data_IF_201759288567
#
_entry.id   IF_201759288567
#
_cell.length_a   1.000
_cell.length_b   1.000
_cell.length_c   1.000
_cell.angle_alpha   90.00
_cell.angle_beta   90.00
_cell.angle_gamma   90.00
#
_symmetry.space_group_name_H-M   'P 1'
#
loop_
_entity.id
_entity.type
_entity.pdbx_description
1 polymer ?
#
# COMPACT_ATOMS: atom_id res chain seq x y z
N UNK A 1 -56.97 -0.52 -28.85
CA UNK A 1 -56.15 -1.80 -29.48
C UNK A 1 -54.63 -0.79 -30.54
N UNK A 2 -53.49 -0.81 -30.14
CA UNK A 2 -52.34 -2.02 -29.21
C UNK A 2 -51.66 -1.17 -28.55
N UNK A 3 -51.33 -1.32 -27.21
CA UNK A 3 -49.93 -0.94 -26.76
C UNK A 3 -48.87 -1.21 -27.67
N UNK A 4 -47.85 -0.34 -27.40
CA UNK A 4 -46.72 -0.37 -27.85
C UNK A 4 -46.16 -0.26 -26.60
N UNK A 5 -45.12 -1.21 -25.96
CA UNK A 5 -44.90 -1.11 -24.72
C UNK A 5 -43.24 -1.33 -25.12
N UNK A 6 -42.77 0.04 -24.34
CA UNK A 6 -41.24 0.42 -25.38
C UNK A 6 -40.42 -0.57 -23.33
N UNK A 7 -39.91 -1.65 -23.57
CA UNK A 7 -39.75 -2.30 -23.01
C UNK A 7 -37.99 -1.78 -22.91
N UNK A 8 -37.66 -0.38 -22.14
CA UNK A 8 -35.95 -0.33 -22.01
C UNK A 8 -35.75 -1.58 -21.30
N UNK A 9 -34.91 -2.07 -22.29
CA UNK A 9 -34.00 -3.32 -21.96
C UNK A 9 -32.91 -2.42 -21.41
N UNK A 10 -32.90 -2.42 -20.20
CA UNK A 10 -31.16 -2.08 -19.00
C UNK A 10 -30.55 -3.08 -18.97
N UNK A 11 -29.76 -3.16 -19.98
CA UNK A 11 -28.58 -4.38 -20.35
C UNK A 11 -27.43 -3.97 -19.32
N UNK A 12 -28.13 -4.33 -18.12
CA UNK A 12 -26.86 -4.35 -16.97
C UNK A 12 -25.61 -5.53 -17.43
N UNK A 13 -25.32 -4.74 -18.29
CA UNK A 13 -23.24 -4.80 -18.37
C UNK A 13 -23.09 -5.44 -16.73
N UNK A 14 -23.17 -6.65 -16.37
CA UNK A 14 -22.45 -6.80 -15.44
C UNK A 14 -20.57 -6.53 -15.25
N UNK A 15 -20.21 -5.26 -14.72
CA UNK A 15 -19.18 -4.82 -15.24
C UNK A 15 -17.98 -6.05 -14.75
N UNK A 16 -17.67 -7.21 -15.74
CA UNK A 16 -16.71 -8.02 -14.79
C UNK A 16 -15.73 -7.56 -14.08
N UNK A 17 -15.62 -7.71 -12.69
CA UNK A 17 -14.27 -7.09 -11.86
C UNK A 17 -13.26 -7.29 -12.89
N UNK A 18 -12.71 -6.46 -13.48
CA UNK A 18 -11.33 -6.69 -14.15
C UNK A 18 -9.97 -6.52 -12.61
N UNK A 19 -9.88 -7.52 -12.31
CA UNK A 19 -9.08 -7.88 -11.29
C UNK A 19 -8.98 -9.20 -10.59
N UNK A 20 -7.64 -9.77 -9.63
CA UNK A 20 -7.19 -10.56 -9.33
C UNK A 20 -7.87 -10.13 -7.80
N UNK A 21 -8.39 -11.54 -7.64
CA UNK A 21 -8.90 -10.99 -5.99
C UNK A 21 -8.29 -10.99 -4.86
N UNK A 22 -8.62 -9.48 -4.34
CA UNK A 22 -7.33 -9.17 -2.93
C UNK A 22 -8.09 -9.68 -1.67
N UNK A 23 -7.05 -10.26 -0.99
CA UNK A 23 -8.06 -10.89 -0.09
C UNK A 23 -7.52 -9.88 1.36
N UNK A 24 -8.24 -9.06 1.94
CA UNK A 24 -7.94 -8.63 3.29
C UNK A 24 -7.76 -9.28 4.72
N UNK A 25 -6.77 -9.68 4.73
CA UNK A 25 -7.01 -10.09 6.56
C UNK A 25 -7.44 -9.12 7.52
N UNK A 26 -6.54 -8.63 7.38
CA UNK A 26 -6.33 -7.51 8.96
C UNK A 26 -6.99 -5.67 8.62
N UNK A 27 -7.88 -5.43 9.49
CA UNK A 27 -8.06 -3.98 8.84
C UNK A 27 -8.13 -3.37 10.35
N UNK A 28 -7.99 -2.29 9.93
CA UNK A 28 -7.90 -0.86 11.19
C UNK A 28 -8.61 0.02 10.96
N UNK A 29 -9.54 0.52 12.26
CA UNK A 29 -10.24 1.85 12.34
C UNK A 29 -8.79 2.60 12.30
N UNK A 30 -8.00 2.27 13.44
CA UNK A 30 -7.03 2.65 14.01
C UNK A 30 -6.04 1.96 15.12
N UNK A 31 -4.55 2.44 14.31
CA UNK A 31 -3.59 1.79 15.43
C UNK A 31 -4.01 1.80 16.46
N UNK A 32 -3.41 0.62 17.70
CA UNK A 32 -3.41 0.54 18.73
C UNK A 32 -2.34 -0.10 19.07
N UNK A 33 -2.28 -0.23 20.12
CA UNK A 33 -0.48 -1.28 20.79
C UNK A 33 -1.24 -2.35 21.87
N UNK A 34 -0.51 -3.41 22.19
CA UNK A 34 -0.68 -4.09 23.60
C UNK A 34 0.43 -3.21 24.27
N UNK A 35 -0.39 -2.48 25.11
CA UNK A 35 0.77 -1.79 26.71
C UNK A 35 0.75 -2.63 27.41
N UNK A 36 1.99 -1.91 28.54
CA UNK A 36 2.46 -2.97 29.32
C UNK A 36 1.22 -2.87 30.88
N UNK A 37 0.94 -1.18 30.74
CA UNK A 37 -0.08 -0.77 31.43
C UNK A 37 -1.00 0.38 30.90
N UNK A 38 -2.13 0.15 32.00
CA UNK A 38 -3.04 1.52 31.36
C UNK A 38 -2.46 3.00 31.86
N UNK A 39 -1.69 3.11 32.51
CA UNK A 39 -0.90 4.02 32.91
C UNK A 39 0.49 4.59 31.83
N UNK A 40 0.76 3.64 31.33
CA UNK A 40 1.61 3.62 29.91
C UNK A 40 1.20 4.23 28.93
N UNK A 41 -0.16 3.88 28.40
CA UNK A 41 -1.18 4.25 27.72
C UNK A 41 -1.48 5.86 27.69
N UNK A 42 -2.20 6.08 29.01
CA UNK A 42 -2.88 7.23 29.38
C UNK A 42 -1.05 8.28 29.20
N UNK A 43 -0.48 8.24 29.48
CA UNK A 43 0.98 8.72 29.49
C UNK A 43 1.32 9.35 28.46
N UNK A 44 1.37 8.38 27.38
CA UNK A 44 1.40 8.44 26.16
C UNK A 44 0.43 9.48 25.43
N UNK A 45 -0.39 9.34 25.25
CA UNK A 45 -1.71 9.92 25.37
C UNK A 45 -1.72 11.64 25.32
N UNK A 46 -1.36 11.68 26.72
CA UNK A 46 -1.48 12.81 27.55
C UNK A 46 -0.04 13.69 27.35
N UNK A 47 1.20 12.65 26.61
CA UNK A 47 2.10 13.48 26.24
C UNK A 47 1.98 13.72 24.44
N UNK A 48 0.95 13.63 23.96
CA UNK A 48 0.97 13.29 22.59
C UNK A 48 1.91 12.55 21.68
N UNK A 49 2.76 11.55 22.46
CA UNK A 49 3.37 10.36 22.05
C UNK A 49 2.60 9.33 21.50
N UNK A 50 1.52 8.79 21.14
CA UNK A 50 0.22 8.03 20.74
C UNK A 50 -0.61 9.05 20.32
N UNK A 51 -1.33 9.42 19.07
CA UNK A 51 -2.34 10.45 18.72
C UNK A 51 -2.23 9.11 17.11
N UNK A 52 -3.79 8.57 17.62
CA UNK A 52 -4.49 7.89 17.02
C UNK A 52 -4.77 8.82 15.31
N UNK A 53 -4.88 9.73 15.35
CA UNK A 53 -5.28 10.91 14.17
C UNK A 53 -3.79 10.99 13.08
N UNK A 54 -2.57 10.65 13.59
CA UNK A 54 -1.40 10.68 13.49
C UNK A 54 -0.42 9.46 12.94
N UNK A 55 -1.09 7.92 13.94
CA UNK A 55 -0.57 6.70 13.89
C UNK A 55 -1.29 5.93 12.69
N UNK A 56 -0.56 5.70 11.39
CA UNK A 56 -0.71 5.11 10.30
C UNK A 56 0.66 3.85 10.19
N UNK A 57 0.21 2.74 9.19
CA UNK A 57 1.16 2.11 8.78
C UNK A 57 1.84 2.44 7.01
N UNK A 58 3.16 2.17 7.15
CA UNK A 58 3.68 2.66 6.14
C UNK A 58 4.22 0.92 5.29
N UNK A 59 5.06 0.19 5.99
CA UNK A 59 5.59 -0.69 5.45
C UNK A 59 4.70 -2.07 6.14
N UNK A 60 4.77 -3.68 5.61
CA UNK A 60 4.34 -4.90 6.10
C UNK A 60 5.42 -5.72 5.18
N UNK A 61 5.46 -6.65 6.18
CA UNK A 61 6.28 -7.93 5.77
C UNK A 61 5.88 -9.16 6.61
N UNK A 62 6.05 -10.39 5.94
CA UNK A 62 5.19 -12.02 6.49
C UNK A 62 6.75 -12.27 6.56
N UNK A 63 6.82 -12.89 7.87
CA UNK A 63 8.19 -13.57 8.30
C UNK A 63 7.97 -15.42 7.78
N UNK A 64 9.06 -15.93 7.77
CA UNK A 64 8.76 -17.41 7.75
C UNK A 64 7.62 -18.39 8.88
N UNK A 65 7.80 -17.31 10.19
CA UNK A 65 7.46 -18.26 10.88
C UNK A 65 5.85 -17.52 10.94
N UNK A 66 5.49 -17.14 10.16
CA UNK A 66 4.40 -16.22 10.20
C UNK A 66 3.57 -15.12 10.59
N UNK A 67 4.43 -14.62 11.56
CA UNK A 67 4.54 -13.21 11.93
C UNK A 67 4.08 -12.13 10.93
N UNK A 68 3.23 -11.16 11.32
CA UNK A 68 3.26 -10.16 10.03
C UNK A 68 4.07 -9.14 10.54
N UNK A 69 4.83 -8.35 10.21
CA UNK A 69 5.70 -7.13 10.55
C UNK A 69 5.20 -6.02 9.80
N UNK A 70 4.94 -4.95 10.51
CA UNK A 70 4.27 -4.04 10.15
C UNK A 70 5.13 -2.36 10.73
N UNK A 71 5.48 -1.61 9.96
CA UNK A 71 6.18 -0.17 10.36
C UNK A 71 5.23 0.91 10.67
N UNK A 72 4.85 1.01 11.39
CA UNK A 72 4.22 2.92 12.03
C UNK A 72 4.92 3.84 11.04
N UNK A 73 4.69 5.07 11.17
CA UNK A 73 5.09 5.69 10.71
C UNK A 73 4.90 7.57 11.39
N UNK A 74 6.34 8.12 11.66
CA UNK A 74 6.83 9.23 12.34
C UNK A 74 6.25 10.28 11.84
N UNK A 75 6.22 10.08 10.57
CA UNK A 75 6.23 11.55 9.15
C UNK A 75 5.29 12.14 9.48
N UNK A 76 4.22 12.17 10.49
CA UNK A 76 3.19 13.21 10.64
C UNK A 76 2.73 13.42 11.71
N UNK A 77 4.66 13.19 12.61
CA UNK A 77 4.37 13.68 13.64
C UNK A 77 4.60 12.91 14.93
N UNK A 78 5.03 13.09 16.17
CA UNK A 78 5.49 12.49 16.87
C UNK A 78 4.26 11.12 17.65
N UNK A 79 3.03 10.96 16.81
CA UNK A 79 1.91 10.15 17.19
C UNK A 79 2.26 9.02 17.26
N UNK A 80 2.99 8.04 16.93
CA UNK A 80 3.48 6.90 16.89
C UNK A 80 4.59 6.38 17.89
N UNK A 81 4.20 5.59 19.41
CA UNK A 81 5.00 5.55 20.24
C UNK A 81 6.13 4.09 20.23
N UNK A 82 5.57 3.67 18.78
CA UNK A 82 6.65 2.55 18.14
C UNK A 82 6.56 1.90 17.15
N UNK A 83 7.78 2.26 16.54
CA UNK A 83 7.71 2.69 15.03
C UNK A 83 8.03 0.33 14.02
N UNK A 84 8.37 0.10 14.54
CA UNK A 84 8.64 -1.39 14.29
C UNK A 84 7.54 -2.41 15.17
N UNK A 85 7.27 -2.84 14.48
CA UNK A 85 5.84 -4.00 15.31
C UNK A 85 5.83 -5.13 14.92
N UNK A 86 4.65 -6.37 15.23
CA UNK A 86 4.42 -7.01 14.86
C UNK A 86 2.41 -7.19 15.28
N UNK A 87 1.89 -7.82 14.05
CA UNK A 87 0.44 -7.93 14.23
C UNK A 87 0.41 -8.86 15.44
N UNK A 88 -0.73 -8.90 16.18
CA UNK A 88 -0.74 -9.42 16.70
C UNK A 88 -2.75 -10.55 16.81
N UNK A 89 -2.73 -11.53 17.58
CA UNK A 89 -4.49 -11.79 17.64
C UNK A 89 -5.47 -11.25 18.80
N UNK A 90 -4.54 -10.57 18.81
CA UNK A 90 -5.66 -9.40 20.19
C UNK A 90 -6.18 -8.28 19.12
N UNK A 91 -7.30 -8.20 19.69
CA UNK A 91 -8.24 -7.30 19.17
C UNK A 91 -8.74 -5.83 19.50
N UNK A 92 -8.44 -4.91 19.74
CA UNK A 92 -9.49 -3.31 20.36
C UNK A 92 -10.10 -2.89 19.25
N UNK A 93 -10.57 -1.51 20.02
CA UNK A 93 -12.06 -1.42 19.11
C UNK A 93 -11.37 -0.88 17.92
N UNK A 94 -9.88 -0.84 17.86
CA UNK A 94 -9.33 0.03 16.56
C UNK A 94 -9.27 -1.51 15.01
N UNK A 95 -9.11 -2.44 15.72
CA UNK A 95 -8.51 -3.22 14.93
C UNK A 95 -7.42 -4.69 15.89
N UNK A 96 -6.95 -5.41 15.62
CA UNK A 96 -5.59 -6.27 16.18
C UNK A 96 -4.86 -5.11 16.50
N UNK A 97 -4.91 -5.45 17.96
CA UNK A 97 -3.24 -4.89 18.48
C UNK A 97 -2.13 -5.07 17.34
N UNK A 98 -1.44 -4.00 17.56
CA UNK A 98 0.17 -3.83 17.70
C UNK A 98 0.87 -4.55 18.51
N UNK A 99 2.00 -5.85 18.55
CA UNK A 99 3.06 -5.57 19.73
C UNK A 99 4.73 -4.80 19.23
N UNK A 100 4.56 -3.60 20.17
CA UNK A 100 6.62 -3.33 19.69
C UNK A 100 7.51 -4.43 19.90
N UNK A 101 7.85 -4.61 18.42
CA UNK A 101 8.87 -5.48 18.21
C UNK A 101 10.78 -4.72 18.45
N UNK A 102 11.26 -5.54 19.19
CA UNK A 102 11.15 -6.76 19.81
C UNK A 102 10.24 -6.52 21.26
N UNK A 103 9.67 -5.69 21.48
CA UNK A 103 9.75 -4.94 23.15
C UNK A 103 9.18 -3.45 22.74
N UNK A 104 9.03 -2.94 24.01
CA UNK A 104 8.95 -1.12 24.32
C UNK A 104 10.24 -0.92 24.62
N UNK A 105 11.11 -1.09 25.77
CA UNK A 105 12.16 -0.57 25.90
C UNK A 105 13.42 -0.52 24.14
N UNK A 106 12.81 -0.69 23.32
CA UNK A 106 13.86 -0.39 21.77
C UNK A 106 12.71 0.66 21.41
N UNK A 107 11.66 1.21 21.33
CA UNK A 107 11.14 2.48 21.22
C UNK A 107 11.47 3.73 21.70
N UNK A 108 12.24 3.59 23.01
CA UNK A 108 12.57 4.63 23.83
C UNK A 108 13.92 5.46 23.51
N UNK A 109 13.61 6.39 22.57
CA UNK A 109 14.14 7.53 21.97
C UNK A 109 15.21 6.88 20.26
N UNK A 110 15.18 8.38 19.60
CA UNK A 110 15.77 9.44 18.32
C UNK A 110 16.28 7.91 17.14
N UNK A 111 16.65 7.08 17.40
CA UNK A 111 17.43 6.46 16.65
C UNK A 111 17.02 5.24 15.81
N UNK A 112 16.55 4.95 14.47
CA UNK A 112 16.20 4.18 13.26
C UNK A 112 16.31 5.02 11.85
N UNK A 113 17.38 4.74 11.00
CA UNK A 113 17.46 4.88 9.55
C UNK A 113 17.94 3.63 9.41
N UNK A 114 17.47 3.09 7.98
CA UNK A 114 17.90 2.32 6.97
C UNK A 114 16.78 2.02 6.23
N UNK A 115 17.12 1.61 4.41
CA UNK A 115 16.04 1.55 3.67
C UNK A 115 17.44 1.05 2.33
N UNK A 116 16.74 -0.31 1.87
CA UNK A 116 18.04 -1.35 0.52
C UNK A 116 17.60 -1.05 0.03
N UNK A 117 18.89 -1.30 -1.18
CA UNK A 117 18.47 -1.60 -2.77
C UNK A 117 18.90 -2.81 -2.80
N UNK A 118 18.26 -3.07 -4.38
CA UNK A 118 18.89 -4.44 -5.13
C UNK A 118 18.75 -4.12 -6.57
N UNK A 119 19.70 -5.25 -7.10
CA UNK A 119 19.16 -5.77 -8.67
C UNK A 119 20.42 -4.92 -9.61
N UNK A 120 21.03 -3.86 -9.30
CA UNK A 120 21.77 -3.06 -10.03
C UNK A 120 21.96 -3.07 -11.57
N UNK A 121 20.15 -2.31 -11.20
CA UNK A 121 19.02 -1.29 -11.62
C UNK A 121 18.33 -0.14 -11.09
N UNK A 122 18.34 0.99 -11.18
CA UNK A 122 17.70 1.82 -10.41
C UNK A 122 16.05 2.02 -11.33
N UNK A 123 15.22 1.93 -10.43
CA UNK A 123 13.78 2.59 -11.15
C UNK A 123 13.35 3.74 -10.97
N UNK A 124 13.59 4.77 -11.55
CA UNK A 124 13.08 6.42 -11.18
C UNK A 124 11.41 6.19 -11.24
N UNK A 125 10.43 6.32 -10.31
CA UNK A 125 9.04 6.96 -10.68
C UNK A 125 8.62 8.51 -10.59
N UNK A 126 8.97 8.98 -12.00
CA UNK A 126 8.39 10.37 -12.46
C UNK A 126 7.04 10.64 -12.21
N UNK A 127 6.68 11.04 -11.18
CA UNK A 127 4.90 11.68 -11.29
C UNK A 127 4.38 12.77 -12.75
N UNK A 128 5.46 13.18 -12.97
CA UNK A 128 5.41 14.24 -13.84
C UNK A 128 4.93 15.68 -13.36
N UNK A 129 5.05 15.68 -11.89
CA UNK A 129 3.95 16.80 -10.79
C UNK A 129 5.22 17.12 -10.11
N UNK A 130 4.73 19.06 -10.18
CA UNK A 130 5.21 19.87 -9.46
C UNK A 130 4.16 20.44 -8.69
N UNK A 131 4.08 20.02 -7.00
CA UNK A 131 3.12 19.83 -5.93
C UNK A 131 1.81 19.26 -6.66
N UNK A 132 0.80 20.10 -6.49
CA UNK A 132 -0.69 19.60 -7.56
C UNK A 132 -0.52 19.40 -8.94
N UNK A 133 0.45 20.12 -9.43
CA UNK A 133 0.50 20.58 -11.22
C UNK A 133 1.23 19.49 -11.84
N UNK A 134 0.27 19.40 -13.15
CA UNK A 134 1.08 18.45 -14.28
C UNK A 134 1.82 19.31 -14.96
N UNK A 135 3.26 18.92 -14.88
CA UNK A 135 3.97 19.68 -16.33
C UNK A 135 4.56 18.88 -17.57
N UNK A 136 4.80 17.55 -16.87
CA UNK A 136 4.47 15.91 -18.22
C UNK A 136 3.81 15.05 -17.65
N UNK A 137 4.08 13.92 -18.93
CA UNK A 137 3.58 12.66 -18.84
C UNK A 137 4.35 11.97 -17.25
N UNK A 138 3.67 11.05 -16.23
CA UNK A 138 4.22 10.25 -15.52
C UNK A 138 4.88 9.01 -16.16
N UNK A 139 5.64 8.89 -15.75
CA UNK A 139 6.69 7.76 -16.74
C UNK A 139 7.73 7.23 -15.53
N UNK A 140 8.22 6.15 -15.79
CA UNK A 140 8.86 4.89 -14.99
C UNK A 140 10.19 4.96 -15.72
N UNK A 141 11.09 5.94 -15.36
CA UNK A 141 12.80 5.23 -16.11
C UNK A 141 13.22 4.26 -15.18
N UNK A 142 14.23 3.32 -16.52
CA UNK A 142 15.39 2.21 -15.89
C UNK A 142 16.07 2.63 -16.38
N UNK A 143 17.49 2.39 -15.00
CA UNK A 143 19.20 2.60 -15.34
C UNK A 143 19.23 1.78 -15.16
N UNK A 144 20.58 0.94 -15.53
CA UNK A 144 21.48 -0.21 -15.70
C UNK A 144 22.93 0.66 -14.36
N UNK A 145 22.88 0.34 -13.62
CA UNK A 145 23.81 0.69 -12.67
C UNK A 145 25.21 0.38 -12.97
N UNK A 146 25.39 -0.42 -14.07
CA UNK A 146 26.99 -1.18 -14.40
C UNK A 146 27.40 -0.14 -15.16
N UNK A 147 26.90 0.71 -15.72
CA UNK A 147 27.48 1.81 -16.84
C UNK A 147 26.46 2.88 -17.15
N UNK A 148 25.50 3.21 -16.06
CA UNK A 148 24.58 4.22 -15.43
C UNK A 148 24.03 5.31 -16.62
N UNK A 149 23.48 4.01 -17.88
CA UNK A 149 22.59 4.06 -19.25
C UNK A 149 20.97 3.88 -18.70
N UNK A 150 20.20 5.03 -19.24
CA UNK A 150 18.96 4.84 -19.48
C UNK A 150 18.69 3.48 -20.45
N UNK A 151 18.15 2.34 -19.86
CA UNK A 151 17.89 1.07 -20.66
C UNK A 151 16.17 1.11 -21.19
N UNK A 152 15.62 1.91 -20.67
CA UNK A 152 13.78 2.03 -20.96
C UNK A 152 13.13 3.48 -20.22
N UNK A 153 12.17 3.94 -20.65
CA UNK A 153 11.28 4.61 -20.44
C UNK A 153 10.03 4.33 -20.97
N UNK A 154 9.13 4.28 -19.83
CA UNK A 154 7.81 3.92 -19.49
C UNK A 154 6.66 4.35 -19.40
N UNK A 155 5.79 4.83 -20.70
CA UNK A 155 4.94 6.35 -20.18
C UNK A 155 4.01 5.67 -19.51
N UNK A 156 3.26 6.17 -18.32
CA UNK A 156 1.85 5.59 -17.13
C UNK A 156 0.44 6.46 -18.06
N UNK A 157 0.13 5.81 -18.50
CA UNK A 157 -1.09 6.64 -18.81
C UNK A 157 -2.32 7.14 -18.10
N UNK A 158 -2.43 8.59 -18.13
CA UNK A 158 -3.25 9.54 -16.97
C UNK A 158 -4.43 8.87 -16.67
N UNK A 159 -4.71 8.41 -16.89
CA UNK A 159 -5.85 7.31 -16.58
C UNK A 159 -5.69 6.30 -15.41
N UNK A 160 -4.46 6.11 -15.50
CA UNK A 160 -3.55 5.21 -14.39
C UNK A 160 -3.72 5.77 -13.31
N UNK A 161 -2.62 6.67 -13.71
CA UNK A 161 -2.23 7.83 -12.64
C UNK A 161 -3.37 9.17 -11.64
N UNK A 162 -4.28 8.92 -12.40
CA UNK A 162 -5.43 9.83 -12.05
C UNK A 162 -6.58 9.23 -11.83
N UNK A 163 -7.33 9.60 -11.12
CA UNK A 163 -8.85 9.55 -11.11
C UNK A 163 -9.84 10.42 -12.23
N UNK A 164 -11.27 10.29 -12.41
CA UNK A 164 -11.73 10.60 -13.38
C UNK A 164 -11.71 12.18 -12.98
N UNK A 165 -11.39 12.87 -11.70
CA UNK A 165 -11.49 14.19 -11.15
C UNK A 165 -9.53 15.00 -11.37
N UNK A 166 -9.03 14.22 -11.95
CA UNK A 166 -7.62 14.14 -12.22
C UNK A 166 -6.82 14.58 -11.10
N UNK A 167 -7.12 13.52 -9.88
CA UNK A 167 -6.40 13.36 -8.96
C UNK A 167 -5.66 12.03 -8.64
N UNK A 168 -4.85 12.35 -8.26
CA UNK A 168 -3.96 11.14 -8.43
C UNK A 168 -2.67 11.28 -7.84
N UNK A 169 -1.52 10.21 -7.10
CA UNK A 169 -0.49 10.37 -6.77
C UNK A 169 0.61 8.82 -6.64
N UNK A 170 1.07 9.02 -7.38
CA UNK A 170 2.17 7.80 -7.84
C UNK A 170 3.29 8.06 -6.43
N UNK A 171 2.96 6.81 -5.73
CA UNK A 171 3.93 6.92 -4.74
C UNK A 171 5.26 5.91 -4.64
N UNK A 172 5.10 4.11 -4.93
CA UNK A 172 6.29 3.57 -4.65
C UNK A 172 5.94 2.81 -5.83
N UNK A 173 6.82 2.87 -6.67
CA UNK A 173 7.39 1.86 -7.83
C UNK A 173 7.67 0.58 -7.18
N UNK A 174 6.75 -0.59 -7.56
CA UNK A 174 7.20 -1.97 -6.80
C UNK A 174 7.05 -2.92 -8.18
N UNK A 175 8.78 -3.10 -8.06
CA UNK A 175 9.36 -4.03 -9.41
C UNK A 175 9.05 -5.55 -9.04
N UNK A 176 8.49 -6.49 -9.46
CA UNK A 176 8.50 -7.42 -9.81
C UNK A 176 9.42 -8.78 -10.87
N UNK A 177 10.40 -9.58 -10.71
CA UNK A 177 11.54 -10.16 -11.51
C UNK A 177 11.08 -11.86 -11.22
N UNK A 178 10.19 -12.42 -12.09
CA UNK A 178 10.17 -14.01 -11.36
C UNK A 178 11.13 -14.28 -11.87
N UNK A 179 12.09 -14.29 -12.34
CA UNK A 179 13.36 -15.17 -13.05
C UNK A 179 14.92 -13.73 -13.19
N UNK A 180 15.95 -14.73 -13.67
CA UNK A 180 16.70 -13.68 -14.35
C UNK A 180 16.22 -12.08 -15.07
N UNK A 181 16.78 -10.99 -15.23
CA UNK A 181 16.40 -10.12 -16.05
C UNK A 181 17.23 -10.25 -16.83
N UNK A 182 16.22 -10.92 -18.05
CA UNK A 182 16.66 -11.35 -19.36
C UNK A 182 16.08 -10.39 -20.65
N UNK A 183 15.22 -9.70 -20.16
CA UNK A 183 14.42 -9.08 -20.86
C UNK A 183 13.39 -7.98 -20.44
N UNK A 184 13.26 -7.03 -20.93
CA UNK A 184 11.85 -6.33 -20.37
C UNK A 184 10.80 -6.28 -21.88
N UNK A 185 9.27 -6.81 -20.98
CA UNK A 185 8.05 -6.80 -21.39
C UNK A 185 7.53 -5.58 -22.41
N UNK A 186 7.19 -6.08 -23.70
CA UNK A 186 6.59 -4.97 -24.41
C UNK A 186 5.39 -3.84 -23.88
N UNK A 187 4.37 -4.62 -23.20
CA UNK A 187 3.45 -4.49 -21.96
C UNK A 187 4.09 -4.25 -20.14
N UNK A 188 4.32 -3.17 -19.51
CA UNK A 188 4.34 -3.26 -18.61
C UNK A 188 3.67 -2.79 -17.90
N UNK A 189 2.58 -2.55 -18.03
CA UNK A 189 1.27 -1.66 -17.04
C UNK A 189 0.25 -2.73 -17.29
N UNK A 190 0.07 -3.64 -16.04
CA UNK A 190 -1.15 -4.16 -15.97
C UNK A 190 -1.58 -3.92 -14.27
N UNK A 191 -2.99 -3.58 -14.88
CA UNK A 191 -4.34 -3.34 -13.72
C UNK A 191 -4.64 -5.13 -12.80
N UNK A 192 -3.48 -5.14 -11.58
CA UNK A 192 -3.84 -6.34 -10.54
C UNK A 192 -5.17 -6.36 -10.56
N UNK A 193 -5.64 -5.42 -9.67
CA UNK A 193 -6.54 -5.00 -9.31
C UNK A 193 -6.81 -3.81 -9.08
N UNK A 194 -8.36 -3.28 -8.87
CA UNK A 194 -9.00 -2.35 -8.58
C UNK A 194 -10.10 -2.17 -7.21
N UNK A 195 -10.39 -0.84 -6.49
CA UNK A 195 -11.11 -1.17 -5.75
C UNK A 195 -11.03 0.52 -4.89
N UNK A 196 -11.95 1.49 -5.55
CA UNK A 196 -12.09 2.46 -4.96
C UNK A 196 -12.33 2.97 -3.51
N UNK A 197 -13.09 1.99 -3.29
CA UNK A 197 -13.18 2.17 -1.30
C UNK A 197 -11.91 1.43 -0.41
N UNK A 198 -11.81 0.48 -1.03
CA UNK A 198 -10.43 -0.22 0.15
C UNK A 198 -9.67 -0.30 -0.56
N UNK A 199 -9.02 -0.18 -1.90
CA UNK A 199 -7.80 0.66 -1.85
C UNK A 199 -7.35 1.60 -2.51
N UNK A 200 -7.43 2.75 -1.47
CA UNK A 200 -7.25 4.10 -1.95
C UNK A 200 -5.68 4.44 -1.91
N UNK A 201 -5.54 4.39 -0.94
CA UNK A 201 -3.70 3.85 -1.31
C UNK A 201 -2.82 3.07 -0.95
N UNK A 202 -1.63 2.59 -1.79
CA UNK A 202 -1.08 1.73 -1.66
C UNK A 202 0.61 2.18 -0.49
N UNK A 203 0.40 1.83 0.85
CA UNK A 203 1.48 2.64 1.02
C UNK A 203 2.77 1.33 0.94
N UNK A 204 2.73 0.00 0.90
CA UNK A 204 3.20 -1.12 0.67
C UNK A 204 3.24 -2.02 0.29
N UNK A 205 4.13 -2.52 -0.63
CA UNK A 205 3.95 -3.40 -1.70
C UNK A 205 5.00 -4.55 -1.81
N UNK A 206 5.10 -5.54 -0.77
CA UNK A 206 5.93 -6.94 -1.06
C UNK A 206 5.79 -8.51 -1.52
N UNK A 207 6.56 -8.76 -2.28
CA UNK A 207 6.76 -10.62 -3.23
C UNK A 207 6.94 -11.31 -1.74
N UNK A 208 6.54 -11.75 -0.68
CA UNK A 208 6.87 -13.17 -0.64
C UNK A 208 6.65 -14.68 -1.26
N UNK A 209 7.78 -14.70 -1.92
CA UNK A 209 8.11 -16.04 -2.92
C UNK A 209 7.88 -17.35 -1.74
N UNK A 210 8.56 -17.27 -0.48
CA UNK A 210 7.96 -18.33 0.17
C UNK A 210 6.67 -18.86 0.71
N UNK A 211 5.70 -17.53 0.60
CA UNK A 211 4.41 -17.90 1.27
C UNK A 211 3.80 -17.70 -0.43
N UNK A 212 3.99 -17.16 -2.07
CA UNK A 212 4.10 -17.37 -2.57
C UNK A 212 2.77 -16.03 -2.24
N UNK A 213 3.23 -15.16 -2.14
CA UNK A 213 1.93 -14.06 -1.75
C UNK A 213 2.53 -12.44 -2.37
N UNK A 214 1.70 -11.72 -3.06
CA UNK A 214 1.88 -10.34 -3.05
C UNK A 214 1.37 -10.16 -1.92
N UNK A 215 1.80 -9.11 -0.74
CA UNK A 215 1.45 -8.40 0.49
C UNK A 215 1.85 -7.33 0.18
N UNK A 216 0.36 -6.34 1.00
CA UNK A 216 0.83 -4.99 0.92
C UNK A 216 0.02 -4.33 1.94
N UNK A 217 -0.27 -3.03 2.25
CA UNK A 217 -1.09 -2.21 3.03
C UNK A 217 -1.97 -1.31 1.93
N UNK A 218 -3.00 -1.60 2.27
CA UNK A 218 -3.49 -0.17 1.97
C UNK A 218 -4.17 0.22 2.71
N UNK A 219 -4.60 1.98 2.56
CA UNK A 219 -4.84 2.90 3.68
C UNK A 219 -5.51 3.71 3.10
N UNK A 220 -5.77 5.04 3.95
CA UNK A 220 -6.32 6.38 3.78
C UNK A 220 -5.43 7.27 4.05
N UNK A 221 -4.06 7.37 3.53
CA UNK A 221 -2.87 8.11 3.88
C UNK A 221 -3.26 9.37 3.87
N UNK A 222 -3.80 9.98 2.89
CA UNK A 222 -4.45 11.45 2.28
C UNK A 222 -4.75 11.80 3.39
N UNK A 223 -5.77 11.43 4.19
CA UNK A 223 -7.05 11.44 4.98
C UNK A 223 -6.02 12.07 6.39
N UNK A 224 -5.01 11.02 6.53
CA UNK A 224 -3.97 11.66 8.03
C UNK A 224 -3.10 12.86 7.30
N UNK A 225 -2.75 12.93 6.54
CA UNK A 225 -2.01 14.42 5.60
C UNK A 225 -3.24 15.24 5.77
N UNK A 226 -4.23 15.26 5.60
CA UNK A 226 -5.14 16.24 5.78
C UNK A 226 -5.66 16.52 7.11
N UNK A 227 -5.42 15.95 8.34
CA UNK A 227 -6.04 15.77 9.97
C UNK A 227 -7.62 15.50 9.23
N UNK A 228 -8.28 14.87 8.51
CA UNK A 228 -9.67 14.64 8.23
C UNK A 228 -9.78 13.44 8.71
N UNK A 229 -8.90 12.18 8.66
CA UNK A 229 -9.43 10.56 9.09
C UNK A 229 -10.62 10.74 10.07
N UNK A 230 -11.28 9.80 9.88
CA UNK A 230 -12.77 9.59 10.44
C UNK A 230 -12.35 8.10 11.51
N UNK A 231 -12.03 8.08 12.99
CA UNK A 231 -11.36 6.91 13.81
C UNK A 231 -12.51 5.93 14.00
N UNK A 232 -13.71 6.13 13.10
CA UNK A 232 -14.83 5.35 13.46
C UNK A 232 -15.35 4.13 12.09
N UNK A 233 -14.34 4.51 11.00
CA UNK A 233 -14.29 3.91 10.02
C UNK A 233 -13.17 3.03 9.64
N UNK A 234 -12.85 1.90 8.78
CA UNK A 234 -11.53 1.52 8.81
C UNK A 234 -10.73 2.18 7.64
N UNK A 235 -9.64 2.65 7.90
CA UNK A 235 -8.70 3.42 7.40
C UNK A 235 -7.38 2.63 6.96
N UNK A 236 -7.03 1.56 7.23
CA UNK A 236 -5.68 0.42 7.64
C UNK A 236 -6.30 -0.90 6.96
N UNK A 237 -5.87 -1.11 5.98
CA UNK A 237 -5.75 -2.93 5.37
C UNK A 237 -4.73 -3.48 4.58
N UNK A 238 -4.02 -4.55 5.76
CA UNK A 238 -3.22 -5.80 5.42
C UNK A 238 -4.45 -6.58 4.08
N UNK A 239 -3.64 -6.71 3.13
CA UNK A 239 -3.99 -7.39 2.14
C UNK A 239 -2.81 -8.63 1.87
N UNK A 240 -3.17 -9.32 1.33
CA UNK A 240 -2.53 -11.11 0.63
C UNK A 240 -3.20 -11.19 -1.06
N UNK A 241 -2.46 -11.12 -2.42
CA UNK A 241 -2.65 -11.58 -3.27
C UNK A 241 -1.96 -12.94 -3.68
N UNK A 242 -2.45 -13.72 -4.52
CA UNK A 242 -2.09 -14.94 -5.10
C UNK A 242 -1.15 -15.04 -5.91
N UNK A 243 0.07 -14.87 -5.65
CA UNK A 243 0.92 -14.67 -6.67
C UNK A 243 1.42 -15.71 -8.12
N UNK A 244 0.66 -16.45 -7.99
CA UNK A 244 0.14 -18.04 -8.92
C UNK A 244 -0.36 -17.30 -9.99
N UNK A 245 -1.96 -16.50 -9.24
CA UNK A 245 -3.36 -16.33 -10.12
C UNK A 245 -2.20 -14.78 -11.27
N UNK A 246 -1.09 -14.14 -10.13
CA UNK A 246 -0.81 -12.78 -10.51
C UNK A 246 0.26 -13.17 -12.15
N UNK A 247 0.96 -14.19 -11.59
CA UNK A 247 2.13 -14.52 -12.96
C UNK A 247 0.95 -15.06 -14.28
N UNK A 248 0.08 -16.32 -13.86
CA UNK A 248 -0.84 -16.38 -14.64
C UNK A 248 -1.68 -15.07 -15.54
N UNK A 249 -1.86 -14.26 -15.02
CA UNK A 249 -2.45 -13.01 -15.83
C UNK A 249 -1.52 -12.04 -15.96
N UNK A 250 -0.19 -12.18 -15.92
CA UNK A 250 1.04 -11.64 -16.96
C UNK A 250 1.38 -12.34 -17.73
N UNK A 251 1.69 -13.68 -18.06
CA UNK A 251 1.61 -14.86 -18.91
C UNK A 251 0.27 -14.90 -19.76
N UNK A 252 -1.01 -14.23 -19.29
CA UNK A 252 -1.94 -14.25 -20.75
C UNK A 252 -1.93 -13.11 -21.25
N UNK A 253 -1.20 -12.31 -21.14
CA UNK A 253 -1.07 -10.47 -21.90
C UNK A 253 -0.23 -11.08 -23.46
N UNK A 254 -0.31 -10.63 -24.32
CA UNK A 254 0.46 -10.90 -25.39
C UNK A 254 1.61 -9.78 -25.76
#
# INVERSE_FOLDING_TARGET
MKYLSCTLLILWMTTATFGIKVNYIYEWKYVDYIWESNEQKEDAIKSGTYNRSACTLLDADKAKDGRIFVTVTKELGFGAPATLTTVTNETGPGGPLLRPYPNWSWHNSDHMCDGMIRCNHIFVLDSGKIGLDYICNPKLLIFNLKDDTLVKTIYIPFDIANNATGFGLLLEPFVYIPKKCTQFLHKMIVILAQDDKKLQAISSLKTSYYWNKLIGLSDRYHRYVLGTVNLNEVNIRYFEMDLAKIQKKMDSIP
#
